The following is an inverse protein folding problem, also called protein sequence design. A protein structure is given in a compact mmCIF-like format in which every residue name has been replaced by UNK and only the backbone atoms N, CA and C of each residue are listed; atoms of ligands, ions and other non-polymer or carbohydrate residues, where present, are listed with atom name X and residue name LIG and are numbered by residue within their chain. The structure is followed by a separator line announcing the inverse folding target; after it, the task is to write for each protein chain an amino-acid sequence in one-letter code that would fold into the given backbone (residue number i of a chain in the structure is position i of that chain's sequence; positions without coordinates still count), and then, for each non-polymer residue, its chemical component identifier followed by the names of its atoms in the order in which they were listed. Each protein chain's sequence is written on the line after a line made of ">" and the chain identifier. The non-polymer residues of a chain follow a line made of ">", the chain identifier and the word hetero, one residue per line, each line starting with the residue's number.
data_IF_906127587171
#
_entry.id   IF_906127587171
#
_cell.length_a   1.000
_cell.length_b   1.000
_cell.length_c   1.000
_cell.angle_alpha   90.00
_cell.angle_beta   90.00
_cell.angle_gamma   90.00
#
_symmetry.space_group_name_H-M   'P 1'
#
loop_
_entity.id
_entity.type
_entity.pdbx_description
1 polymer ?
#
# COMPACT_ATOMS: atom_id res chain seq x y z
N UNK A 1 18.10 -9.69 6.57
CA UNK A 1 18.48 -10.15 5.66
C UNK A 1 18.00 -10.18 4.21
N UNK A 2 17.70 -9.39 3.41
CA UNK A 2 16.75 -9.46 2.27
C UNK A 2 17.26 -9.96 1.40
N UNK A 3 17.28 -11.41 1.14
CA UNK A 3 18.02 -11.96 -0.02
C UNK A 3 17.57 -11.47 -1.46
N UNK A 4 19.06 -11.31 -2.28
CA UNK A 4 18.74 -10.84 -3.20
C UNK A 4 17.44 -10.40 -4.74
N UNK A 5 16.79 -11.48 -4.21
CA UNK A 5 15.68 -11.61 -4.95
C UNK A 5 14.66 -10.69 -4.38
N UNK A 6 14.64 -10.78 -2.93
CA UNK A 6 13.80 -9.40 -2.25
C UNK A 6 13.74 -8.33 -2.89
N UNK A 7 15.45 -7.38 -3.12
CA UNK A 7 15.70 -6.24 -3.43
C UNK A 7 15.58 -6.01 -4.77
N UNK A 8 15.29 -6.95 -5.61
CA UNK A 8 15.00 -7.33 -7.14
C UNK A 8 13.03 -6.59 -7.21
N UNK A 9 12.71 -7.24 -6.26
CA UNK A 9 11.29 -7.20 -6.28
C UNK A 9 10.72 -6.36 -5.87
N UNK A 10 11.77 -5.40 -4.68
CA UNK A 10 11.22 -4.25 -4.03
C UNK A 10 11.84 -2.83 -5.10
N UNK A 11 12.93 -3.03 -5.42
CA UNK A 11 13.25 -1.86 -7.01
C UNK A 11 12.15 -2.45 -7.98
N UNK A 12 10.60 -3.23 -8.17
CA UNK A 12 10.60 -3.68 -9.48
C UNK A 12 9.02 -2.28 -8.85
N UNK A 13 8.51 -2.79 -8.04
CA UNK A 13 7.48 -2.82 -7.57
C UNK A 13 7.39 -1.16 -6.51
N UNK A 14 9.33 -0.48 -6.77
CA UNK A 14 8.87 1.18 -6.60
C UNK A 14 8.87 1.82 -7.93
N UNK A 15 9.68 1.05 -8.95
CA UNK A 15 9.72 1.31 -10.14
C UNK A 15 8.03 1.77 -10.67
N UNK A 16 7.38 0.43 -10.56
CA UNK A 16 5.76 0.56 -11.03
C UNK A 16 4.78 1.53 -10.28
N UNK A 17 5.03 1.73 -9.33
CA UNK A 17 4.51 2.71 -8.25
C UNK A 17 4.59 3.93 -8.14
N UNK A 18 5.98 4.57 -8.57
CA UNK A 18 6.59 5.80 -8.86
C UNK A 18 5.81 6.64 -9.73
N UNK A 19 4.88 6.57 -10.85
CA UNK A 19 4.40 7.50 -11.49
C UNK A 19 2.99 7.91 -10.24
N UNK A 20 2.52 7.04 -9.59
CA UNK A 20 1.53 7.78 -8.25
C UNK A 20 2.10 8.21 -7.21
N UNK A 21 3.51 8.17 -6.97
CA UNK A 21 3.85 8.85 -5.68
C UNK A 21 3.29 9.83 -5.17
N UNK A 22 2.79 10.79 -5.84
CA UNK A 22 2.36 12.24 -5.32
C UNK A 22 0.53 12.35 -5.40
N UNK A 23 0.38 11.06 -5.74
CA UNK A 23 -1.14 10.94 -6.07
C UNK A 23 -1.84 10.60 -4.58
N UNK A 24 -2.56 11.84 -3.72
CA UNK A 24 -3.29 11.38 -2.17
C UNK A 24 -4.87 10.87 -2.53
N UNK A 25 -4.64 9.45 -2.53
CA UNK A 25 -5.80 8.90 -3.02
C UNK A 25 -6.69 9.03 -1.75
N UNK A 26 -7.31 7.91 -1.31
CA UNK A 26 -8.31 7.09 -0.34
C UNK A 26 -7.59 6.12 -0.14
N UNK A 27 -6.93 5.33 1.17
CA UNK A 27 -6.47 4.29 1.03
C UNK A 27 -7.09 2.91 0.55
N UNK A 28 -8.37 3.26 0.36
CA UNK A 28 -8.94 2.19 -0.72
C UNK A 28 -8.71 2.45 -2.13
N UNK A 29 -8.86 3.55 -2.81
CA UNK A 29 -8.39 3.62 -3.84
C UNK A 29 -7.03 3.29 -4.05
N UNK A 30 -5.78 3.53 -3.33
CA UNK A 30 -4.81 3.24 -3.23
C UNK A 30 -4.13 1.54 -3.77
N UNK A 31 -5.37 1.01 -3.14
CA UNK A 31 -5.54 -0.73 -3.23
C UNK A 31 -5.89 -0.93 -4.17
N UNK A 32 -6.92 -0.45 -4.82
CA UNK A 32 -7.46 -0.64 -6.45
C UNK A 32 -6.00 -0.21 -7.12
N UNK A 33 -5.15 0.89 -7.02
CA UNK A 33 -4.76 1.39 -8.02
C UNK A 33 -3.22 0.34 -8.00
N UNK A 34 -2.86 -0.11 -6.42
CA UNK A 34 -1.72 -1.18 -6.21
C UNK A 34 -1.83 -2.29 -6.61
N UNK A 35 -3.28 -3.15 -6.55
CA UNK A 35 -4.12 -4.25 -7.43
C UNK A 35 -3.60 -3.99 -9.03
N UNK A 36 -4.26 -3.19 -9.27
CA UNK A 36 -4.34 -2.95 -10.71
C UNK A 36 -3.12 -2.63 -11.44
N UNK A 37 -2.01 -2.12 -11.23
CA UNK A 37 -0.66 -1.93 -11.35
C UNK A 37 0.36 -3.14 -11.13
N UNK A 38 -0.04 -3.85 -9.91
CA UNK A 38 0.59 -5.09 -10.55
C UNK A 38 -0.10 -6.05 -11.15
N UNK A 39 -1.16 -6.19 -11.30
CA UNK A 39 -2.07 -7.34 -12.68
C UNK A 39 -1.35 -6.98 -13.67
N UNK A 40 -1.50 -5.72 -14.03
CA UNK A 40 -0.80 -5.29 -15.40
C UNK A 40 0.88 -5.69 -15.77
N UNK A 41 1.15 -5.60 -14.85
CA UNK A 41 2.91 -5.60 -15.43
C UNK A 41 3.02 -7.07 -15.04
N UNK A 42 1.98 -8.33 -14.20
CA UNK A 42 2.00 -9.77 -14.77
C UNK A 42 1.86 -9.86 -15.84
N UNK A 43 0.86 -9.54 -16.47
CA UNK A 43 0.62 -9.39 -17.87
C UNK A 43 1.21 -9.34 -18.84
N UNK A 44 1.89 -8.57 -18.18
CA UNK A 44 3.12 -7.70 -19.90
C UNK A 44 4.23 -9.03 -19.39
N UNK A 45 4.58 -10.04 -18.73
CA UNK A 45 5.44 -10.82 -18.48
C UNK A 45 4.92 -12.11 -19.04
N UNK A 46 4.09 -12.48 -19.32
CA UNK A 46 3.88 -13.61 -19.97
C UNK A 46 3.82 -14.01 -21.19
N UNK A 47 5.58 -13.95 -21.34
CA UNK A 47 6.04 -15.21 -22.35
C UNK A 47 5.81 -16.89 -21.83
N UNK A 48 4.97 -17.45 -22.58
CA UNK A 48 4.36 -18.50 -21.63
C UNK A 48 5.01 -19.82 -20.72
N UNK A 49 4.29 -19.58 -19.59
CA UNK A 49 4.11 -20.89 -18.67
C UNK A 49 4.28 -20.64 -17.51
N UNK A 50 4.47 -19.63 -16.88
CA UNK A 50 4.04 -19.55 -15.47
C UNK A 50 3.47 -18.24 -15.24
N UNK A 51 2.30 -18.80 -14.36
CA UNK A 51 1.17 -17.85 -13.71
C UNK A 51 2.14 -16.71 -12.84
N UNK A 52 2.61 -15.46 -13.13
CA UNK A 52 2.91 -14.68 -11.73
C UNK A 52 2.28 -14.69 -10.97
N UNK A 53 2.04 -14.62 -9.71
CA UNK A 53 1.29 -14.55 -8.95
C UNK A 53 0.53 -12.87 -9.07
N UNK A 54 -0.77 -12.67 -8.92
CA UNK A 54 -1.21 -11.45 -8.92
C UNK A 54 -1.51 -11.01 -7.23
N UNK A 55 -1.23 -10.04 -6.58
CA UNK A 55 -1.51 -9.26 -5.58
C UNK A 55 -2.26 -10.15 -4.62
N UNK A 56 -2.45 -9.90 -3.24
CA UNK A 56 -3.58 -10.07 -2.50
C UNK A 56 -3.79 -9.25 -1.61
N UNK A 57 -4.96 -8.76 -1.38
CA UNK A 57 -5.95 -7.24 -1.21
C UNK A 57 -5.94 -7.36 0.91
N UNK A 58 -5.61 -7.06 1.47
CA UNK A 58 -6.28 -7.52 2.69
C UNK A 58 -6.77 -6.19 3.33
N UNK A 59 -7.66 -5.98 4.83
CA UNK A 59 -7.89 -5.29 5.76
C UNK A 59 -7.40 -5.94 6.71
N UNK A 60 -6.17 -5.44 7.63
CA UNK A 60 -5.94 -5.63 8.42
C UNK A 60 -6.43 -4.91 9.76
N UNK A 61 -6.33 -5.45 10.79
CA UNK A 61 -6.78 -4.71 12.06
C UNK A 61 -5.74 -5.58 13.53
N UNK A 62 -4.88 -4.62 13.94
CA UNK A 62 -4.52 -4.13 14.64
C UNK A 62 -4.80 -4.07 16.04
N UNK A 63 -4.89 -5.21 17.01
CA UNK A 63 -5.24 -4.97 19.06
C UNK A 63 -4.51 -4.30 19.15
N UNK A 64 -4.50 -3.08 19.79
CA UNK A 64 -3.35 -2.60 20.70
C UNK A 64 -3.15 -3.32 21.91
N UNK A 65 -2.30 -4.20 21.88
CA UNK A 65 -2.11 -5.01 23.27
C UNK A 65 -0.84 -4.39 23.57
N UNK A 66 -1.00 -3.43 24.73
CA UNK A 66 -0.35 -3.05 25.93
C UNK A 66 -1.19 -3.18 27.57
N UNK A 67 -1.46 -3.93 28.29
CA UNK A 67 -1.42 -4.36 29.54
C UNK A 67 -1.23 -2.63 30.28
N UNK A 68 -2.38 -2.05 30.75
CA UNK A 68 -2.05 -1.53 31.88
C UNK A 68 -3.49 -1.74 32.62
N UNK A 69 -2.68 -2.18 33.45
CA UNK A 69 -3.67 -2.94 34.85
C UNK A 69 -4.55 -1.12 35.56
N UNK A 70 -5.11 -0.15 34.72
CA UNK A 70 -5.70 0.88 35.52
C UNK A 70 -7.34 0.92 34.72
N UNK A 71 -8.66 0.49 35.58
CA UNK A 71 -9.66 0.15 35.13
C UNK A 71 -9.72 1.82 35.15
N UNK A 72 -10.17 2.34 33.97
CA UNK A 72 -10.83 3.29 33.62
C UNK A 72 -10.85 3.43 31.63
N UNK A 73 -11.96 3.17 31.34
CA UNK A 73 -12.52 3.32 30.32
C UNK A 73 -11.85 3.30 28.81
N UNK A 74 -11.30 2.13 28.94
CA UNK A 74 -10.00 1.99 27.33
C UNK A 74 -10.86 1.61 26.14
N UNK A 75 -11.38 2.62 25.65
CA UNK A 75 -11.28 3.28 24.24
C UNK A 75 -10.45 2.09 23.58
N UNK A 76 -10.60 0.43 23.55
CA UNK A 76 -9.85 -0.06 22.28
C UNK A 76 -9.41 0.17 21.47
N UNK A 77 -8.44 1.41 20.80
CA UNK A 77 -8.18 1.70 19.89
C UNK A 77 -7.25 0.25 18.65
N UNK A 78 -8.32 0.21 18.00
CA UNK A 78 -7.97 -0.74 17.07
C UNK A 78 -7.69 -0.08 15.47
N UNK A 79 -6.31 0.26 15.09
CA UNK A 79 -5.85 0.74 14.32
C UNK A 79 -6.30 -0.10 13.31
N UNK A 80 -7.05 -0.22 11.71
CA UNK A 80 -7.12 -0.42 10.70
C UNK A 80 -6.79 0.10 9.59
N UNK A 81 -5.95 -1.30 8.53
CA UNK A 81 -5.56 -0.56 7.91
C UNK A 81 -5.62 -1.14 6.46
N UNK A 82 -5.18 -1.08 5.02
CA UNK A 82 -5.74 -1.60 3.98
C UNK A 82 -3.93 -1.76 3.74
N UNK A 83 -3.62 -3.36 3.15
CA UNK A 83 -2.55 -3.60 2.47
C UNK A 83 -2.41 -4.51 1.40
N UNK A 84 -1.67 -4.88 0.49
CA UNK A 84 -1.75 -5.77 -0.39
C UNK A 84 -0.27 -6.57 0.15
N UNK A 85 -0.34 -7.92 -0.41
CA UNK A 85 0.98 -8.91 -0.34
C UNK A 85 0.85 -9.28 -1.68
N UNK A 86 2.15 -9.19 -2.40
CA UNK A 86 2.40 -9.45 -3.19
C UNK A 86 3.87 -10.17 -3.18
N UNK A 87 4.28 -11.17 -3.94
CA UNK A 87 5.57 -12.28 -3.35
C UNK A 87 5.53 -12.32 -2.31
N UNK A 88 6.69 -11.75 -1.56
CA UNK A 88 7.53 -11.51 -0.42
C UNK A 88 7.32 -9.98 0.21
N UNK A 89 6.72 -9.01 -0.41
CA UNK A 89 6.35 -7.93 0.16
C UNK A 89 5.05 -7.14 0.86
N UNK A 90 5.18 -7.09 1.64
CA UNK A 90 4.09 -6.06 1.98
C UNK A 90 3.55 -4.59 1.45
N UNK A 91 2.98 -4.08 1.07
CA UNK A 91 2.55 -2.86 0.83
C UNK A 91 1.60 -2.24 1.58
N UNK A 92 1.53 -0.71 2.16
CA UNK A 92 0.74 -0.60 2.93
C UNK A 92 0.31 0.85 1.90
N UNK A 93 -1.10 0.31 1.93
CA UNK A 93 -2.14 1.37 1.18
C UNK A 93 -2.38 2.55 2.09
N UNK A 94 -2.82 2.55 3.58
CA UNK A 94 -3.19 3.70 4.52
C UNK A 94 -3.92 2.89 5.14
N UNK A 95 -4.68 4.22 6.33
CA UNK A 95 -5.23 3.57 7.28
C UNK A 95 -6.69 3.41 6.81
N UNK A 96 -7.67 2.26 7.16
CA UNK A 96 -9.12 2.71 6.69
C UNK A 96 -9.67 4.17 6.96
N UNK A 97 -10.81 4.81 6.21
CA UNK A 97 -10.83 5.93 6.47
C UNK A 97 -9.73 6.60 6.22
N UNK A 98 -8.27 7.13 5.58
CA UNK A 98 -7.76 8.06 5.41
C UNK A 98 -8.56 8.32 3.98
N UNK A 99 -8.47 9.79 3.63
CA UNK A 99 -8.67 10.01 2.44
C UNK A 99 -7.49 10.65 1.88
N UNK A 100 -6.24 10.85 2.65
CA UNK A 100 -5.00 10.97 2.06
C UNK A 100 -3.90 10.15 2.44
N UNK A 101 -4.26 9.34 1.85
CA UNK A 101 -3.30 7.91 1.98
C UNK A 101 -1.84 8.23 0.70
N UNK A 102 -1.05 8.17 1.55
CA UNK A 102 0.15 7.53 0.60
C UNK A 102 0.78 6.35 0.84
N UNK A 103 1.30 5.37 -0.25
CA UNK A 103 1.48 4.40 -0.24
C UNK A 103 2.71 3.88 0.27
N UNK A 104 3.49 3.03 0.93
CA UNK A 104 4.28 2.67 1.84
C UNK A 104 4.74 1.48 0.94
N UNK A 105 6.31 1.08 1.44
CA UNK A 105 6.27 -0.34 1.19
C UNK A 105 7.03 -1.20 2.78
N UNK A 106 6.64 -1.90 2.85
CA UNK A 106 7.14 -2.74 4.42
C UNK A 106 8.05 -3.57 3.84
N UNK A 107 9.56 -3.37 4.44
CA UNK A 107 10.41 -4.39 4.04
C UNK A 107 10.97 -5.40 5.28
N UNK A 108 11.53 -6.60 5.68
CA UNK A 108 11.34 -6.88 6.29
C UNK A 108 12.53 -6.80 7.24
N UNK A 109 13.67 -5.49 7.31
CA UNK A 109 14.47 -5.29 7.57
C UNK A 109 13.64 -3.80 9.06
N UNK A 110 12.31 -3.88 9.35
CA UNK A 110 11.31 -2.67 9.91
C UNK A 110 11.72 -1.53 9.72
N UNK A 111 12.39 -1.49 8.03
CA UNK A 111 12.00 0.33 7.47
C UNK A 111 11.03 -0.01 6.35
N UNK A 112 9.96 1.06 7.15
CA UNK A 112 8.91 1.66 5.89
C UNK A 112 9.83 2.60 4.95
N UNK A 113 9.61 2.17 3.42
CA UNK A 113 9.67 3.09 2.39
C UNK A 113 8.99 3.47 1.91
N UNK A 114 9.23 4.72 1.73
CA UNK A 114 8.39 5.79 1.02
C UNK A 114 8.61 5.97 -1.23
N UNK A 115 7.42 5.33 -1.62
CA UNK A 115 7.45 5.57 -2.56
C UNK A 115 7.83 6.89 -3.02
N UNK A 116 9.21 7.50 -4.00
CA UNK A 116 9.83 8.65 -4.43
C UNK A 116 9.68 8.68 -5.73
N UNK A 117 8.97 9.43 -6.45
CA UNK A 117 9.57 10.07 -7.74
C UNK A 117 11.10 10.44 -8.43
N UNK A 118 11.54 10.35 -9.23
CA UNK A 118 12.73 10.36 -9.51
C UNK A 118 13.36 11.76 -9.75
N UNK A 119 12.27 12.66 -9.22
CA UNK A 119 12.75 14.42 -9.39
C UNK A 119 12.84 14.96 -8.24
N UNK A 120 13.42 15.38 -8.04
CA UNK A 120 13.73 16.13 -6.54
C UNK A 120 13.15 16.89 -6.50
N UNK A 121 12.36 16.86 -4.92
CA UNK A 121 12.72 17.88 -3.69
C UNK A 121 12.11 17.64 -2.62
N UNK A 122 12.36 17.92 -1.19
CA UNK A 122 12.67 17.63 -0.53
C UNK A 122 11.17 17.92 0.32
N UNK A 123 10.18 17.65 0.27
CA UNK A 123 8.41 18.15 1.37
C UNK A 123 8.56 17.10 2.01
N UNK A 124 8.84 17.69 3.40
CA UNK A 124 8.50 16.54 3.99
C UNK A 124 7.06 16.85 4.78
N UNK A 125 5.95 16.00 3.71
CA UNK A 125 5.09 15.64 4.48
C UNK A 125 5.05 14.17 5.10
N UNK A 126 5.15 14.62 6.11
CA UNK A 126 4.99 13.71 7.82
C UNK A 126 3.41 14.11 7.37
N UNK A 127 2.71 12.90 6.79
CA UNK A 127 1.88 12.81 7.04
C UNK A 127 1.38 11.27 8.14
N UNK A 128 1.00 11.70 8.91
CA UNK A 128 1.25 10.66 10.53
C UNK A 128 1.10 9.14 10.12
N UNK A 129 2.19 8.67 9.99
CA UNK A 129 2.51 7.11 10.20
C UNK A 129 1.70 6.78 11.58
N UNK A 130 0.84 6.35 11.46
CA UNK A 130 -0.23 5.86 12.83
C UNK A 130 0.99 4.88 13.49
N UNK A 131 1.24 5.27 14.73
CA UNK A 131 2.02 5.06 15.50
C UNK A 131 2.25 3.21 15.78
N UNK A 132 0.94 2.04 15.32
CA UNK A 132 1.18 0.84 14.61
C UNK A 132 1.23 0.67 13.61
N UNK A 133 2.09 1.39 12.04
CA UNK A 133 2.36 1.34 11.53
C UNK A 133 4.02 0.35 11.45
N UNK A 134 4.85 0.90 12.57
CA UNK A 134 5.91 0.73 12.70
C UNK A 134 6.14 -1.07 13.46
N UNK A 135 5.01 -1.52 13.47
CA UNK A 135 5.02 -2.58 14.44
C UNK A 135 4.70 -3.90 13.38
N UNK A 136 4.63 -3.63 11.95
CA UNK A 136 3.77 -4.45 11.33
C UNK A 136 3.97 -5.96 10.93
N UNK A 137 5.54 -6.12 11.54
CA UNK A 137 6.33 -7.13 11.46
C UNK A 137 5.48 -8.41 11.80
N UNK A 138 4.45 -8.36 12.61
CA UNK A 138 3.38 -9.35 12.62
C UNK A 138 2.02 -9.00 12.81
N UNK A 139 1.62 -8.85 11.46
CA UNK A 139 0.73 -9.52 11.09
C UNK A 139 0.24 -10.81 11.08
N UNK A 140 -0.31 -11.39 12.48
CA UNK A 140 -0.90 -12.73 12.66
C UNK A 140 -2.12 -12.57 11.36
N UNK A 141 -2.18 -13.98 10.93
CA UNK A 141 -3.10 -14.35 10.26
C UNK A 141 -4.67 -14.27 10.35
N UNK A 142 -4.53 -13.96 11.69
CA UNK A 142 -5.55 -13.82 13.04
C UNK A 142 -6.56 -12.35 12.38
N UNK A 143 -5.31 -11.81 12.33
CA UNK A 143 -5.45 -10.14 12.16
C UNK A 143 -6.06 -9.83 10.72
N UNK A 144 -5.69 -10.54 9.72
CA UNK A 144 -5.89 -10.88 8.09
C UNK A 144 -7.55 -10.76 7.82
N UNK A 145 -8.04 -9.86 7.23
CA UNK A 145 -9.11 -10.49 6.15
C UNK A 145 -9.10 -9.78 4.93
N UNK A 146 -9.07 -10.86 3.90
CA UNK A 146 -8.54 -10.55 2.52
C UNK A 146 -10.58 -9.78 1.91
N UNK A 147 -9.62 -8.78 0.82
CA UNK A 147 -10.67 -7.72 0.38
C UNK A 147 -10.56 -8.15 -1.13
N UNK A 148 -11.75 -8.72 -1.71
CA UNK A 148 -12.02 -8.80 -3.32
C UNK A 148 -11.67 -7.26 -3.88
N UNK A 149 -10.96 -6.86 -4.52
CA UNK A 149 -10.56 -5.61 -5.27
C UNK A 149 -11.11 -5.48 -6.83
N UNK A 150 -11.96 -4.80 -7.10
CA UNK A 150 -12.44 -4.71 -8.88
C UNK A 150 -11.11 -4.29 -9.01
N UNK A 151 -11.05 -5.42 -9.95
CA UNK A 151 -9.04 -5.23 -10.75
C UNK A 151 -9.49 -3.98 -11.84
N UNK A 152 -9.34 -2.93 -11.95
CA UNK A 152 -9.23 -1.45 -12.94
C UNK A 152 -8.10 -1.85 -13.76
N UNK A 153 -8.19 -1.14 -15.02
CA UNK A 153 -7.37 -0.96 -15.97
C UNK A 153 -6.65 0.09 -15.72
N UNK A 154 -5.12 -0.18 -16.94
CA UNK A 154 -4.56 1.44 -16.62
C UNK A 154 -5.28 2.67 -16.95
N UNK A 155 -6.16 2.84 -17.90
CA UNK A 155 -6.97 3.67 -18.40
C UNK A 155 -7.97 4.25 -17.21
N UNK A 156 -8.52 3.04 -16.63
CA UNK A 156 -9.35 3.06 -15.57
C UNK A 156 -8.24 4.21 -14.33
N UNK A 157 -7.35 3.79 -13.98
CA UNK A 157 -5.97 3.94 -13.11
C UNK A 157 -5.79 5.53 -13.87
N UNK A 158 -5.21 5.62 -14.47
CA UNK A 158 -5.43 7.13 -15.20
C UNK A 158 -6.42 7.98 -14.88
N UNK A 159 -7.62 7.70 -15.12
CA UNK A 159 -8.79 8.95 -14.57
C UNK A 159 -9.12 8.82 -12.97
N UNK A 160 -8.40 7.82 -12.45
CA UNK A 160 -9.10 7.82 -10.85
C UNK A 160 -8.03 8.75 -10.48
N UNK A 161 -6.04 8.84 -11.13
CA UNK A 161 -5.29 9.85 -10.53
C UNK A 161 -5.47 11.23 -11.16
N UNK A 162 -6.61 11.42 -12.03
CA UNK A 162 -6.64 12.66 -12.62
C UNK A 162 -7.25 13.48 -12.11
N UNK A 163 -6.60 14.95 -11.57
CA UNK A 163 -6.71 15.73 -10.52
C UNK A 163 -7.54 16.92 -10.91
N UNK A 164 -7.91 17.37 -12.49
CA UNK A 164 -8.48 18.06 -12.86
C UNK A 164 -8.36 18.19 -14.19
N UNK A 165 -9.73 17.78 -14.82
CA UNK A 165 -10.26 17.92 -15.88
C UNK A 165 -10.90 19.40 -16.08
N UNK A 166 -9.31 20.44 -16.25
CA UNK A 166 -9.66 21.84 -16.42
C UNK A 166 -10.60 22.13 -18.16
N UNK A 167 -11.84 21.91 -17.73
CA UNK A 167 -12.84 22.37 -19.23
C UNK A 167 -12.90 23.76 -18.90
N UNK A 168 -11.64 24.26 -19.12
CA UNK A 168 -11.30 25.59 -19.70
C UNK A 168 -10.78 25.68 -21.06
N UNK A 169 -11.85 25.54 -21.40
CA UNK A 169 -11.69 26.50 -23.26
C UNK A 169 -12.74 25.75 -24.10
N UNK A 170 -14.43 26.75 -23.89
CA UNK A 170 -15.04 26.99 -25.27
C UNK A 170 -14.86 27.80 -25.67
#
# INVERSE_FOLDING_TARGET
>A
MNSAPDKQVLQQVQSLLAPYARELLSAFDNMKLVIAVIAADAEKRVDDSIKLESGIAYEVTLCGGEHSDIEGDKDEFSEQFYCIQWQNIWINCGLINDYRASIQLLTHDDKVLHIKQSDTSDDKNEHAIGKGTLDIMHIETSSLRQVNVPLLSLQQVEFMCMEYAHFDHC
#
